data_IF_979958419809
#
_entry.id   IF_979958419809
#
_cell.length_a   1.000
_cell.length_b   1.000
_cell.length_c   1.000
_cell.angle_alpha   90.00
_cell.angle_beta   90.00
_cell.angle_gamma   90.00
#
_symmetry.space_group_name_H-M   'P 1'
#
loop_
_entity.id
_entity.type
_entity.pdbx_description
1 polymer ?
#
# COMPACT_ATOMS: atom_id res chain seq x y z
N UNK A 1 -29.97 -85.08 -12.47
CA UNK A 1 -30.84 -84.20 -11.74
C UNK A 1 -29.69 -83.15 -11.19
N UNK A 2 -30.12 -81.31 -11.59
CA UNK A 2 -29.32 -80.60 -11.24
C UNK A 2 -29.70 -80.03 -9.92
N UNK A 3 -28.24 -79.73 -9.09
CA UNK A 3 -28.20 -79.89 -7.92
C UNK A 3 -27.75 -77.83 -7.72
N UNK A 4 -28.62 -76.82 -7.59
CA UNK A 4 -28.96 -76.01 -7.51
C UNK A 4 -27.46 -75.15 -6.99
N UNK A 5 -26.06 -74.45 -6.94
CA UNK A 5 -25.59 -73.88 -5.80
C UNK A 5 -25.99 -71.97 -5.67
N UNK A 6 -26.60 -71.86 -4.16
CA UNK A 6 -26.91 -70.13 -4.49
C UNK A 6 -26.15 -69.72 -4.70
N UNK A 7 -25.55 -69.05 -5.48
CA UNK A 7 -24.96 -67.67 -4.79
C UNK A 7 -25.41 -66.84 -3.43
N UNK A 8 -24.55 -66.88 -2.68
CA UNK A 8 -25.12 -65.34 -1.86
C UNK A 8 -24.12 -64.18 -2.31
N UNK A 9 -25.22 -63.52 -2.96
CA UNK A 9 -24.38 -62.06 -3.32
C UNK A 9 -24.44 -61.09 -1.65
N UNK A 10 -23.26 -61.38 -0.96
CA UNK A 10 -23.38 -59.93 -0.32
C UNK A 10 -22.77 -58.37 -0.40
N UNK A 11 -24.00 -58.02 -0.48
CA UNK A 11 -24.11 -56.46 -0.77
C UNK A 11 -23.21 -55.76 0.21
N UNK A 12 -22.20 -55.08 -0.36
CA UNK A 12 -21.37 -53.88 0.55
C UNK A 12 -22.09 -52.82 0.66
N UNK A 13 -22.55 -52.43 1.94
CA UNK A 13 -23.19 -51.06 2.05
C UNK A 13 -22.04 -50.34 2.10
N UNK A 14 -22.86 -49.31 1.18
CA UNK A 14 -21.89 -48.09 1.15
C UNK A 14 -21.59 -47.41 2.37
N UNK A 15 -20.66 -47.28 2.89
CA UNK A 15 -20.69 -46.79 4.07
C UNK A 15 -21.41 -45.19 3.78
N UNK A 16 -22.14 -44.88 4.83
CA UNK A 16 -22.74 -43.14 4.87
C UNK A 16 -21.75 -42.21 5.07
N UNK A 17 -21.63 -41.52 4.31
CA UNK A 17 -20.82 -40.38 4.65
C UNK A 17 -21.19 -39.03 5.90
N UNK A 18 -20.40 -39.62 6.47
CA UNK A 18 -20.27 -38.81 8.13
C UNK A 18 -20.79 -37.41 8.02
N UNK A 19 -21.85 -36.95 8.18
CA UNK A 19 -22.09 -35.50 7.89
C UNK A 19 -20.91 -34.22 8.48
N UNK A 20 -20.67 -33.77 7.73
CA UNK A 20 -19.87 -32.56 7.88
C UNK A 20 -20.58 -31.54 8.90
N UNK A 21 -19.99 -31.20 9.70
CA UNK A 21 -19.95 -30.98 10.88
C UNK A 21 -20.26 -29.41 10.67
N UNK A 22 -21.64 -28.94 10.95
CA UNK A 22 -22.46 -27.58 10.35
C UNK A 22 -21.02 -26.78 11.40
N UNK A 23 -20.55 -25.00 10.64
CA UNK A 23 -19.61 -24.32 10.96
C UNK A 23 -20.94 -24.28 12.42
N UNK A 24 -20.39 -24.16 13.43
CA UNK A 24 -20.77 -23.52 14.85
C UNK A 24 -20.41 -21.97 14.88
N UNK A 25 -21.18 -20.75 14.69
CA UNK A 25 -21.07 -19.27 15.13
C UNK A 25 -20.59 -19.46 17.00
N UNK A 26 -19.22 -18.99 16.81
CA UNK A 26 -18.97 -18.80 18.68
C UNK A 26 -19.18 -16.93 18.40
N UNK A 27 -20.40 -16.57 19.69
CA UNK A 27 -20.63 -15.38 19.85
C UNK A 27 -19.79 -15.25 21.11
N UNK A 28 -18.63 -14.81 21.21
CA UNK A 28 -18.18 -14.22 22.38
C UNK A 28 -18.06 -12.40 22.64
N UNK A 29 -19.21 -12.75 24.01
CA UNK A 29 -19.31 -11.14 24.68
C UNK A 29 -17.42 -10.22 24.89
N UNK A 30 -16.89 -9.33 23.89
CA UNK A 30 -15.96 -8.29 24.67
C UNK A 30 -15.90 -7.39 24.54
N UNK A 31 -15.29 -6.67 25.91
CA UNK A 31 -15.66 -5.48 27.03
C UNK A 31 -14.86 -4.71 25.72
N UNK A 32 -15.32 -3.66 24.90
CA UNK A 32 -14.68 -2.95 24.05
C UNK A 32 -14.16 -1.49 25.38
N UNK A 33 -12.89 -0.90 25.79
CA UNK A 33 -12.82 -0.21 26.29
C UNK A 33 -12.26 1.00 25.35
N UNK A 34 -12.57 2.29 26.25
CA UNK A 34 -11.69 3.60 25.56
C UNK A 34 -10.29 3.31 25.81
N UNK A 35 -9.36 3.37 24.56
CA UNK A 35 -8.30 3.44 24.58
C UNK A 35 -7.68 4.98 25.52
N UNK A 36 -6.75 5.33 26.65
CA UNK A 36 -6.91 6.23 27.31
C UNK A 36 -5.89 7.53 26.82
N UNK A 37 -6.62 8.40 26.16
CA UNK A 37 -5.82 10.06 25.64
C UNK A 37 -6.82 10.37 24.34
N UNK A 38 -6.77 11.07 23.66
CA UNK A 38 -7.65 11.91 22.52
C UNK A 38 -6.05 11.60 21.06
N UNK A 39 -6.69 11.28 19.94
CA UNK A 39 -6.60 11.73 18.46
C UNK A 39 -5.50 12.87 18.42
N UNK A 40 -4.29 12.83 17.69
CA UNK A 40 -3.87 13.95 17.21
C UNK A 40 -4.14 14.64 16.22
N UNK A 41 -3.85 16.54 16.12
CA UNK A 41 -4.37 16.63 15.09
C UNK A 41 -3.35 16.72 13.69
N UNK A 42 -2.67 16.16 13.79
CA UNK A 42 -1.61 16.16 12.84
C UNK A 42 -2.63 15.82 11.88
N UNK A 43 -2.77 16.05 10.39
CA UNK A 43 -3.55 15.59 9.37
C UNK A 43 -2.19 14.69 8.86
N UNK A 44 -3.06 13.06 8.61
CA UNK A 44 -2.52 12.37 7.36
C UNK A 44 -3.42 12.42 6.19
N UNK A 45 -2.00 12.36 5.36
CA UNK A 45 -2.30 12.15 4.21
C UNK A 45 -2.90 9.99 4.01
N UNK A 46 -3.71 9.68 3.89
CA UNK A 46 -3.84 7.98 4.34
C UNK A 46 -4.41 7.30 2.95
N UNK A 47 -3.13 6.54 1.89
CA UNK A 47 -3.70 6.07 0.97
C UNK A 47 -3.76 4.75 1.04
N UNK A 48 -4.32 3.78 1.13
CA UNK A 48 -4.44 2.78 1.13
C UNK A 48 -6.14 1.82 0.34
N UNK A 49 -6.41 2.80 -0.36
CA UNK A 49 -7.87 2.14 -1.14
C UNK A 49 -7.97 2.65 -2.80
N UNK A 50 -8.04 1.59 -3.92
CA UNK A 50 -8.05 0.34 -2.91
C UNK A 50 -6.62 -0.19 -2.72
N UNK A 51 -7.13 -1.36 -1.76
CA UNK A 51 -5.05 -2.10 -1.36
C UNK A 51 -4.92 -2.76 -2.86
N UNK A 52 -5.38 -3.56 -3.39
CA UNK A 52 -5.21 -3.83 -4.62
C UNK A 52 -4.64 -2.96 -5.80
N UNK A 53 -3.92 -2.80 -6.57
CA UNK A 53 -3.77 -1.88 -7.83
C UNK A 53 -3.72 -2.64 -9.01
N UNK A 54 -5.07 -2.33 -9.95
CA UNK A 54 -4.79 -3.27 -11.33
C UNK A 54 -4.83 -2.76 -12.53
N UNK A 55 -5.57 -1.28 -12.38
CA UNK A 55 -5.36 -0.33 -13.25
C UNK A 55 -4.26 1.47 -12.39
N UNK A 56 -3.74 1.84 -13.66
CA UNK A 56 -3.33 2.95 -13.47
C UNK A 56 -4.32 3.99 -13.33
N UNK A 57 -3.86 5.20 -12.47
CA UNK A 57 -5.10 6.76 -11.62
C UNK A 57 -4.45 6.98 -10.48
N UNK A 58 -5.46 7.64 -10.20
CA UNK A 58 -5.53 8.40 -9.05
C UNK A 58 -5.73 7.41 -7.65
N UNK A 59 -5.28 7.24 -6.80
CA UNK A 59 -5.59 6.53 -5.47
C UNK A 59 -6.40 6.75 -4.41
N UNK A 60 -5.55 8.48 -4.39
CA UNK A 60 -6.31 9.35 -3.39
C UNK A 60 -5.76 11.06 -4.18
N UNK A 61 -6.58 11.77 -3.94
CA UNK A 61 -5.90 12.89 -4.22
C UNK A 61 -6.63 14.66 -3.48
N UNK A 62 -5.82 15.42 -3.25
CA UNK A 62 -6.58 16.30 -2.34
C UNK A 62 -6.13 17.74 -2.93
N UNK A 63 -5.88 17.81 -4.06
CA UNK A 63 -5.88 18.86 -5.54
C UNK A 63 -7.58 19.58 -5.47
N UNK A 64 -7.79 20.65 -6.19
CA UNK A 64 -8.90 21.41 -6.17
C UNK A 64 -9.42 20.58 -7.43
N UNK A 65 -11.17 20.14 -7.43
CA UNK A 65 -11.65 19.97 -8.87
C UNK A 65 -11.66 20.67 -10.01
N UNK A 66 -11.33 21.61 -9.84
CA UNK A 66 -11.20 22.32 -11.07
C UNK A 66 -10.24 22.57 -12.20
N UNK A 67 -10.31 22.08 -13.27
CA UNK A 67 -10.02 22.05 -14.21
C UNK A 67 -9.08 20.31 -14.07
N UNK A 68 -9.87 19.63 -13.30
CA UNK A 68 -9.30 18.09 -13.34
C UNK A 68 -10.09 17.42 -14.53
N UNK A 69 -9.39 16.03 -14.60
CA UNK A 69 -10.55 15.23 -15.46
C UNK A 69 -11.70 14.47 -15.04
N UNK A 70 -11.64 14.41 -13.38
CA UNK A 70 -12.42 13.60 -12.87
C UNK A 70 -12.54 14.44 -11.58
N UNK A 71 -13.32 15.49 -11.83
CA UNK A 71 -13.50 16.52 -10.58
C UNK A 71 -13.86 15.97 -8.98
N UNK A 72 -14.77 15.13 -8.77
CA UNK A 72 -15.03 14.14 -8.27
C UNK A 72 -13.93 13.36 -7.44
N UNK A 73 -12.68 13.04 -7.82
CA UNK A 73 -11.67 12.62 -7.16
C UNK A 73 -10.84 13.27 -6.28
N UNK A 74 -11.31 14.79 -6.73
CA UNK A 74 -10.42 15.05 -5.84
C UNK A 74 -10.92 16.51 -4.76
N UNK A 75 -10.65 15.94 -3.28
CA UNK A 75 -11.24 16.24 -1.88
C UNK A 75 -11.22 18.02 -1.78
N UNK A 76 -10.07 18.23 -2.43
CA UNK A 76 -10.04 20.09 -2.04
C UNK A 76 -9.36 20.26 -0.82
N UNK A 77 -8.49 19.62 -0.38
CA UNK A 77 -7.75 20.04 1.07
C UNK A 77 -6.08 19.86 1.00
N UNK A 78 -6.09 21.24 1.03
CA UNK A 78 -4.54 21.49 1.42
C UNK A 78 -3.76 20.78 2.70
N UNK A 79 -2.49 20.71 3.09
CA UNK A 79 -2.13 20.81 3.92
C UNK A 79 -1.11 21.54 4.19
N UNK A 80 -0.48 22.18 4.96
CA UNK A 80 0.36 23.43 5.68
C UNK A 80 1.22 22.62 6.83
N UNK A 81 2.40 23.22 7.16
CA UNK A 81 2.61 23.08 8.64
C UNK A 81 3.00 21.53 8.59
N UNK A 82 2.86 20.86 9.47
CA UNK A 82 2.94 19.05 10.07
C UNK A 82 2.09 18.50 9.69
N UNK A 83 2.17 17.28 8.41
CA UNK A 83 1.45 16.51 8.25
C UNK A 83 1.85 15.38 7.89
N UNK A 84 1.53 13.91 8.02
CA UNK A 84 1.98 12.64 7.41
C UNK A 84 1.28 12.22 6.35
N UNK A 85 2.06 11.47 5.38
CA UNK A 85 2.07 10.21 4.56
C UNK A 85 1.78 8.99 5.10
N UNK A 86 1.01 8.00 4.76
CA UNK A 86 0.85 7.12 4.69
C UNK A 86 0.58 6.63 3.55
N UNK A 87 1.02 5.52 2.89
CA UNK A 87 0.55 5.04 1.65
C UNK A 87 0.84 3.29 1.64
N UNK A 88 -0.24 2.89 1.52
CA UNK A 88 0.05 1.00 1.57
C UNK A 88 -0.63 0.99 0.12
N UNK A 89 -0.37 -0.32 -0.92
CA UNK A 89 -0.47 -0.74 -1.86
C UNK A 89 -0.04 -1.81 -2.49
N UNK A 90 -0.75 -2.85 -3.02
CA UNK A 90 -0.38 -4.30 -3.66
C UNK A 90 -0.26 -3.94 -5.24
N UNK A 91 0.65 -4.43 -5.46
CA UNK A 91 1.07 -5.09 -7.23
C UNK A 91 0.85 -6.44 -7.21
N UNK A 92 -0.06 -7.38 -8.34
CA UNK A 92 -0.60 -7.91 -8.43
C UNK A 92 -0.70 -8.64 -9.76
N UNK A 93 -0.09 -10.00 -10.37
CA UNK A 93 -0.21 -9.41 -11.83
C UNK A 93 -1.69 -10.03 -12.62
N UNK A 94 -1.77 -9.28 -13.53
CA UNK A 94 -3.06 -8.95 -13.78
C UNK A 94 -3.31 -10.50 -14.67
N UNK A 95 -2.11 -11.08 -15.39
CA UNK A 95 -2.33 -12.37 -16.06
C UNK A 95 -0.95 -13.37 -15.46
N UNK A 96 -0.68 -14.27 -15.97
CA UNK A 96 0.62 -15.06 -16.47
C UNK A 96 1.88 -14.07 -16.72
N UNK A 97 1.51 -13.18 -18.15
CA UNK A 97 2.16 -13.16 -18.71
C UNK A 97 2.50 -11.15 -18.69
N UNK A 98 1.36 -10.68 -17.72
CA UNK A 98 1.75 -9.57 -17.08
C UNK A 98 2.42 -8.91 -16.05
N UNK A 99 3.60 -9.41 -16.09
CA UNK A 99 4.75 -9.07 -14.54
C UNK A 99 5.29 -7.42 -14.79
N UNK A 100 4.51 -5.98 -15.26
CA UNK A 100 5.23 -5.23 -15.43
C UNK A 100 4.82 -4.57 -13.86
N UNK A 101 6.14 -3.74 -13.61
CA UNK A 101 6.54 -3.07 -12.07
C UNK A 101 5.43 -1.96 -12.01
N UNK A 102 4.32 -2.05 -11.20
CA UNK A 102 3.76 -1.15 -10.06
C UNK A 102 4.61 0.00 -9.47
N UNK A 103 4.64 1.34 -10.00
CA UNK A 103 5.30 2.29 -9.68
C UNK A 103 3.87 3.24 -8.26
N UNK A 104 4.31 3.29 -7.54
CA UNK A 104 3.59 3.89 -6.26
C UNK A 104 4.09 5.33 -6.03
N UNK A 105 3.67 6.08 -6.98
CA UNK A 105 4.26 7.98 -6.67
C UNK A 105 3.16 8.56 -5.83
N UNK A 106 4.03 9.66 -5.45
CA UNK A 106 3.24 10.93 -4.34
C UNK A 106 4.17 12.01 -4.84
N UNK A 107 2.70 13.02 -5.55
CA UNK A 107 2.72 14.35 -6.52
C UNK A 107 2.46 14.98 -5.16
N UNK A 108 3.79 16.25 -5.22
CA UNK A 108 3.43 17.84 -4.44
C UNK A 108 2.89 18.81 -5.45
N UNK A 109 2.05 19.49 -5.23
CA UNK A 109 1.93 20.73 -6.11
C UNK A 109 2.36 21.72 -5.12
N UNK A 110 2.68 23.00 -5.52
CA UNK A 110 2.68 24.15 -4.86
C UNK A 110 1.75 25.07 -5.42
N UNK A 111 0.06 25.42 -5.14
CA UNK A 111 -0.64 26.83 -5.42
C UNK A 111 -0.33 27.92 -5.67
N UNK A 112 0.72 27.95 -4.82
CA UNK A 112 1.03 29.53 -4.55
C UNK A 112 1.85 30.23 -5.25
N UNK A 113 1.98 31.28 -4.94
CA UNK A 113 3.11 32.53 -6.19
C UNK A 113 4.49 32.38 -5.20
N UNK A 114 4.86 32.03 -4.17
CA UNK A 114 6.08 31.69 -4.17
C UNK A 114 6.54 30.25 -3.34
N UNK A 115 7.80 30.06 -4.31
CA UNK A 115 8.39 28.67 -3.30
C UNK A 115 7.95 28.41 -2.22
N UNK A 116 7.58 26.94 -2.04
CA UNK A 116 7.80 26.12 -0.67
C UNK A 116 8.73 25.13 -0.31
N UNK A 117 8.90 24.92 0.94
CA UNK A 117 9.86 24.13 0.75
C UNK A 117 8.80 23.24 1.42
N UNK A 118 9.26 21.83 1.32
CA UNK A 118 8.94 20.31 2.76
C UNK A 118 10.16 19.45 3.02
N UNK A 119 9.89 19.50 4.27
CA UNK A 119 11.02 18.86 5.16
C UNK A 119 10.66 17.54 5.34
N UNK A 120 11.38 16.46 4.76
CA UNK A 120 11.20 15.26 5.01
C UNK A 120 11.75 14.87 6.08
N UNK A 121 11.15 14.71 7.53
CA UNK A 121 11.63 14.87 8.54
C UNK A 121 12.09 13.44 9.12
N UNK A 122 11.05 12.12 8.98
CA UNK A 122 11.63 11.32 8.64
C UNK A 122 10.26 10.54 7.67
N UNK A 123 11.38 9.16 7.11
CA UNK A 123 10.41 8.39 5.92
C UNK A 123 11.29 7.46 5.51
N UNK A 124 10.45 6.06 5.82
CA UNK A 124 10.54 4.91 5.57
C UNK A 124 10.15 4.31 4.19
N UNK A 125 10.05 3.52 3.57
CA UNK A 125 8.98 2.86 2.57
C UNK A 125 9.45 1.18 2.59
N UNK A 126 8.98 0.43 2.47
CA UNK A 126 9.40 -1.15 2.55
C UNK A 126 8.56 -1.78 1.49
N UNK A 127 9.17 -2.75 0.38
CA UNK A 127 8.66 -4.10 -0.02
C UNK A 127 7.84 -5.07 0.71
N UNK A 128 6.89 -5.49 0.86
CA UNK A 128 6.93 -7.10 1.42
C UNK A 128 7.40 -8.13 1.01
N UNK A 129 8.09 -7.96 -0.21
CA UNK A 129 8.87 -9.11 -0.38
C UNK A 129 10.60 -7.99 -1.47
N UNK A 130 11.83 -8.21 -1.38
CA UNK A 130 12.26 -9.42 0.34
C UNK A 130 12.45 -8.79 1.14
N UNK A 131 12.16 -7.13 1.50
CA UNK A 131 12.32 -6.24 2.30
C UNK A 131 11.67 -6.67 4.07
N UNK A 132 10.25 -6.71 3.77
CA UNK A 132 9.73 -7.05 5.18
C UNK A 132 8.35 -8.23 4.85
N UNK A 133 8.84 -9.27 5.14
CA UNK A 133 7.84 -10.38 4.92
C UNK A 133 7.02 -10.82 5.81
N UNK A 134 5.52 -11.29 5.65
CA UNK A 134 4.92 -11.56 6.98
C UNK A 134 5.04 -12.75 6.98
N UNK A 135 6.20 -12.53 8.54
CA UNK A 135 6.29 -14.04 9.34
C UNK A 135 5.50 -13.92 10.56
N UNK A 136 5.02 -15.06 11.26
CA UNK A 136 4.43 -15.24 12.53
C UNK A 136 5.57 -14.38 13.51
N UNK A 137 4.50 -13.99 14.59
CA UNK A 137 5.21 -13.68 15.88
C UNK A 137 4.71 -13.67 17.12
N UNK A 138 5.52 -13.98 18.13
CA UNK A 138 4.46 -14.20 19.30
C UNK A 138 3.59 -12.99 19.79
N UNK A 139 2.68 -13.33 20.48
CA UNK A 139 2.03 -12.11 20.92
C UNK A 139 2.41 -10.30 21.70
N UNK A 140 3.38 -10.62 21.71
CA UNK A 140 3.98 -9.56 22.58
C UNK A 140 5.43 -10.38 22.44
N UNK A 141 6.63 -9.58 22.15
CA UNK A 141 7.95 -9.24 22.15
C UNK A 141 8.69 -7.93 22.11
N UNK A 142 9.55 -7.90 22.59
CA UNK A 142 10.47 -6.88 23.08
C UNK A 142 11.36 -6.10 21.43
N UNK A 143 11.18 -5.06 21.11
CA UNK A 143 11.89 -4.67 19.76
C UNK A 143 12.73 -3.67 19.96
N UNK A 144 13.54 -3.67 21.20
CA UNK A 144 14.62 -2.23 21.67
C UNK A 144 15.59 -1.71 20.04
N UNK A 145 15.87 -2.65 19.19
CA UNK A 145 16.97 -2.81 18.25
C UNK A 145 15.48 -2.31 17.32
N UNK A 146 14.78 -2.48 16.69
CA UNK A 146 13.80 -2.31 15.29
C UNK A 146 14.02 -3.29 14.76
N UNK A 147 14.16 -4.62 15.31
CA UNK A 147 14.37 -5.55 14.06
C UNK A 147 13.30 -6.61 14.00
N UNK A 148 12.59 -6.16 15.14
CA UNK A 148 11.25 -7.26 15.02
C UNK A 148 10.17 -6.76 14.64
N UNK A 149 9.86 -7.22 13.01
CA UNK A 149 8.77 -6.71 12.11
C UNK A 149 8.06 -7.81 11.50
N UNK A 150 6.49 -7.93 10.90
CA UNK A 150 5.99 -8.75 10.35
C UNK A 150 5.78 -7.54 8.89
N UNK A 151 5.57 -8.04 8.10
CA UNK A 151 4.85 -7.14 6.84
C UNK A 151 5.77 -5.44 6.69
N UNK A 152 5.78 -4.74 5.67
CA UNK A 152 6.22 -3.77 5.30
C UNK A 152 5.83 -2.50 6.54
N UNK A 153 4.31 -2.79 6.13
CA UNK A 153 3.76 -1.39 7.38
C UNK A 153 4.58 -1.59 8.78
N UNK A 154 4.46 -2.38 9.41
CA UNK A 154 5.44 -2.44 10.53
C UNK A 154 6.68 -2.05 10.89
N UNK A 155 7.13 -2.43 9.60
CA UNK A 155 8.57 -2.26 9.55
C UNK A 155 9.02 -0.83 8.76
N UNK A 156 8.22 0.08 8.44
CA UNK A 156 8.63 1.28 7.89
C UNK A 156 8.03 2.02 9.12
N UNK A 157 7.05 1.90 9.70
CA UNK A 157 6.27 2.62 11.32
C UNK A 157 7.67 2.37 12.32
N UNK A 158 7.86 1.31 12.34
CA UNK A 158 8.93 0.78 13.25
C UNK A 158 10.39 2.12 13.22
N UNK A 159 11.02 2.18 11.97
CA UNK A 159 11.72 2.87 11.54
C UNK A 159 11.52 4.70 11.94
N UNK A 160 10.40 5.00 11.48
CA UNK A 160 9.80 6.44 11.62
C UNK A 160 10.03 6.42 12.76
N UNK A 161 8.93 5.99 14.31
CA UNK A 161 9.05 5.99 15.24
C UNK A 161 10.56 6.47 15.94
N UNK A 162 11.26 5.76 15.40
CA UNK A 162 12.57 6.05 15.71
C UNK A 162 13.52 7.03 15.68
N UNK A 163 12.57 7.89 14.40
CA UNK A 163 13.13 9.24 13.95
C UNK A 163 13.93 8.66 12.96
N UNK A 164 14.28 7.68 12.21
CA UNK A 164 15.00 7.39 10.78
C UNK A 164 14.26 7.76 9.65
N UNK A 165 14.86 8.12 8.80
CA UNK A 165 14.51 8.48 7.31
C UNK A 165 15.73 7.86 6.59
N UNK A 166 15.13 7.04 5.71
CA UNK A 166 15.61 6.69 4.32
C UNK A 166 16.63 7.23 3.69
N UNK A 167 17.91 7.27 2.87
CA UNK A 167 18.63 7.49 2.31
C UNK A 167 18.04 8.25 0.56
N UNK A 168 16.86 6.83 0.35
CA UNK A 168 15.53 7.44 -0.52
C UNK A 168 14.89 8.47 -0.44
N UNK A 169 14.82 9.26 0.62
CA UNK A 169 14.47 10.09 0.81
C UNK A 169 15.15 11.59 1.07
N UNK A 170 14.83 12.53 0.25
CA UNK A 170 16.09 13.62 0.18
C UNK A 170 15.39 14.35 1.24
N UNK A 171 16.22 15.16 2.28
CA UNK A 171 15.70 15.66 3.56
C UNK A 171 14.78 17.29 3.29
N UNK A 172 14.75 17.55 2.03
CA UNK A 172 14.02 18.76 1.90
C UNK A 172 13.58 18.46 0.07
N UNK A 173 12.74 19.23 -0.20
CA UNK A 173 12.14 19.17 -1.51
C UNK A 173 11.81 20.66 -1.25
N UNK A 174 12.09 21.81 -2.52
CA UNK A 174 11.47 23.31 -2.83
C UNK A 174 10.41 23.03 -3.83
N UNK A 175 9.51 23.26 -4.00
CA UNK A 175 8.80 23.31 -5.20
C UNK A 175 8.03 24.57 -5.64
N UNK A 176 8.99 24.85 -6.49
CA UNK A 176 8.65 26.45 -7.39
C UNK A 176 7.17 26.82 -7.42
N UNK A 177 6.82 28.28 -7.92
CA UNK A 177 5.48 28.32 -7.68
C UNK A 177 4.38 27.48 -8.73
N UNK A 178 3.43 27.02 -8.62
CA UNK A 178 2.53 26.45 -9.71
C UNK A 178 3.05 25.32 -9.64
N UNK A 179 4.29 24.77 -9.89
CA UNK A 179 4.63 23.70 -10.16
C UNK A 179 4.42 22.47 -8.71
N UNK A 180 4.54 21.10 -9.60
CA UNK A 180 4.48 19.98 -8.69
C UNK A 180 6.34 19.34 -8.40
N UNK A 181 6.32 18.97 -7.69
CA UNK A 181 7.75 17.79 -7.30
C UNK A 181 7.15 16.32 -7.03
N UNK A 182 8.21 15.29 -7.42
CA UNK A 182 7.63 14.20 -6.76
C UNK A 182 8.20 14.18 -5.19
N UNK A 183 7.52 13.35 -4.18
CA UNK A 183 7.97 13.33 -2.87
C UNK A 183 8.29 11.47 -3.13
N UNK A 184 7.90 11.21 -3.61
CA UNK A 184 7.83 9.23 -3.59
C UNK A 184 7.44 8.81 -4.82
N UNK A 185 8.39 8.06 -6.19
CA UNK A 185 8.18 7.51 -7.15
C UNK A 185 9.12 6.51 -7.45
N UNK A 186 8.24 5.07 -6.09
CA UNK A 186 8.43 4.13 -6.06
C UNK A 186 8.15 2.58 -6.30
N UNK A 187 8.78 1.94 -6.97
CA UNK A 187 8.65 0.31 -7.38
C UNK A 187 7.75 -0.64 -7.15
N UNK A 188 7.28 -1.29 -7.30
CA UNK A 188 6.54 -2.55 -6.44
C UNK A 188 6.55 -3.88 -7.71
N UNK A 189 7.86 -4.34 -7.98
CA UNK A 189 7.93 -5.36 -8.69
C UNK A 189 7.30 -6.56 -8.52
N UNK A 190 6.83 -7.23 -9.27
CA UNK A 190 6.65 -9.01 -9.22
C UNK A 190 6.72 -10.11 -10.17
N UNK A 191 7.97 -9.83 -11.21
CA UNK A 191 8.15 -10.62 -12.01
C UNK A 191 9.08 -11.64 -11.63
N UNK A 192 9.89 -11.44 -10.12
CA UNK A 192 10.79 -12.74 -9.76
C UNK A 192 9.95 -13.13 -8.75
N UNK A 193 8.88 -12.77 -8.42
CA UNK A 193 7.96 -13.59 -7.27
C UNK A 193 7.29 -14.66 -7.50
N UNK A 194 6.84 -15.68 -7.00
CA UNK A 194 5.53 -16.96 -6.90
C UNK A 194 5.48 -16.70 -5.55
N UNK A 195 4.01 -16.46 -5.79
CA UNK A 195 3.08 -15.91 -7.00
C UNK A 195 3.72 -14.70 -7.42
N UNK A 196 3.25 -14.15 -8.32
CA UNK A 196 3.44 -12.73 -8.71
C UNK A 196 3.41 -11.30 -8.00
N UNK A 197 3.44 -11.09 -7.06
CA UNK A 197 2.42 -10.60 -5.73
C UNK A 197 3.55 -9.90 -5.07
N UNK A 198 3.17 -8.12 -4.90
CA UNK A 198 4.14 -7.66 -3.86
C UNK A 198 3.72 -6.36 -2.90
N UNK A 199 3.52 -5.68 -2.26
CA UNK A 199 3.12 -4.75 -1.25
C UNK A 199 4.34 -3.94 -1.29
N UNK A 200 3.58 -2.45 -0.95
CA UNK A 200 5.10 -1.38 -1.10
C UNK A 200 4.25 -0.31 0.44
N UNK A 201 4.82 -0.52 1.91
CA UNK A 201 4.15 0.44 2.63
C UNK A 201 5.21 1.66 2.53
N UNK A 202 4.62 2.79 3.10
CA UNK A 202 5.41 4.03 3.40
C UNK A 202 5.06 5.00 4.41
N UNK A 203 5.58 5.26 5.12
CA UNK A 203 5.53 6.56 5.99
C UNK A 203 6.05 7.44 5.85
N UNK A 204 6.04 8.61 5.84
CA UNK A 204 6.58 9.87 6.01
C UNK A 204 6.15 10.52 7.22
N UNK A 205 7.27 11.53 7.97
CA UNK A 205 6.63 12.38 8.58
C UNK A 205 7.21 14.20 7.66
N UNK A 206 6.37 14.94 7.69
CA UNK A 206 6.99 16.15 6.67
C UNK A 206 6.66 17.32 7.29
N UNK A 207 7.06 18.32 7.20
CA UNK A 207 6.60 20.04 7.26
C UNK A 207 6.83 20.67 5.84
N UNK A 208 5.80 21.34 6.07
CA UNK A 208 5.77 22.61 4.86
C UNK A 208 6.03 23.90 4.94
N UNK A 209 6.50 25.09 4.47
CA UNK A 209 6.59 26.32 4.62
C UNK A 209 5.22 26.31 4.20
N UNK A 210 4.79 26.47 3.09
CA UNK A 210 3.47 26.87 2.59
C UNK A 210 2.45 25.84 2.40
N UNK A 211 0.88 26.09 1.66
CA UNK A 211 -0.18 25.12 1.37
C UNK A 211 0.88 24.20 0.01
N UNK A 212 0.14 22.95 0.06
CA UNK A 212 0.65 21.95 -0.69
C UNK A 212 -0.84 20.84 -0.53
N UNK A 213 -0.92 20.64 -2.18
CA UNK A 213 -1.94 19.72 -2.63
C UNK A 213 -1.43 18.64 -2.90
N UNK A 214 -1.59 17.09 -2.38
CA UNK A 214 -0.77 16.10 -2.35
C UNK A 214 -1.65 14.71 -3.15
N UNK A 215 -1.18 13.75 -3.96
CA UNK A 215 -1.99 12.99 -4.27
C UNK A 215 -1.19 12.13 -4.86
N UNK A 216 -1.82 10.70 -4.30
CA UNK A 216 -1.04 9.18 -4.70
C UNK A 216 -1.59 8.54 -5.89
N UNK A 217 -0.66 7.92 -6.80
CA UNK A 217 -1.15 7.64 -7.88
C UNK A 217 -0.44 5.91 -8.39
N UNK A 218 -1.08 5.26 -8.72
CA UNK A 218 -0.70 3.96 -9.50
C UNK A 218 -0.40 4.10 -10.55
N UNK A 219 1.03 3.87 -11.36
CA UNK A 219 1.18 3.46 -12.49
C UNK A 219 2.18 2.51 -13.24
N UNK A 220 2.05 1.41 -14.19
CA UNK A 220 3.02 0.92 -14.01
C UNK A 220 3.89 1.20 -15.03
N UNK A 221 5.42 0.48 -15.05
CA UNK A 221 6.70 1.17 -15.70
C UNK A 221 6.32 1.46 -17.24
N UNK A 222 6.63 2.32 -17.32
CA UNK A 222 6.92 2.82 -19.12
C UNK A 222 7.86 1.90 -19.86
N UNK A 223 8.07 1.70 -20.79
CA UNK A 223 8.97 1.38 -21.98
C UNK A 223 10.04 1.96 -22.45
N UNK A 224 11.23 1.77 -22.44
CA UNK A 224 12.57 2.41 -23.12
C UNK A 224 12.11 2.01 -24.75
N UNK A 225 12.68 2.63 -25.66
CA UNK A 225 12.96 2.50 -26.85
C UNK A 225 13.39 0.91 -27.11
N UNK A 226 14.26 0.24 -26.06
CA UNK A 226 14.71 -1.48 -26.44
C UNK A 226 14.31 -1.99 -25.82
N UNK A 227 12.75 -1.82 -25.01
CA UNK A 227 11.85 -2.86 -24.70
C UNK A 227 11.76 -2.88 -22.89
N UNK A 228 13.16 -2.14 -22.47
CA UNK A 228 13.58 -2.23 -20.83
C UNK A 228 12.40 -1.48 -20.16
N UNK A 229 12.10 -1.54 -18.49
CA UNK A 229 11.02 -1.01 -17.83
C UNK A 229 11.76 0.07 -17.76
N UNK A 230 11.43 1.31 -17.01
CA UNK A 230 11.78 2.46 -17.05
C UNK A 230 10.26 3.19 -16.11
N UNK A 231 11.42 3.99 -14.82
CA UNK A 231 9.96 4.50 -14.25
C UNK A 231 9.03 5.54 -14.96
N UNK A 232 8.07 5.73 -14.64
CA UNK A 232 7.07 6.80 -14.78
C UNK A 232 8.00 8.49 -14.43
N UNK A 233 7.91 9.50 -15.47
CA UNK A 233 8.09 10.65 -15.13
C UNK A 233 7.23 11.63 -14.80
N UNK A 234 7.96 13.01 -14.08
CA UNK A 234 7.11 13.69 -13.44
C UNK A 234 5.32 14.23 -13.87
N UNK A 235 6.06 14.51 -15.67
CA UNK A 235 4.49 14.29 -16.55
C UNK A 235 3.43 13.31 -16.74
N UNK A 236 4.50 12.63 -16.90
CA UNK A 236 3.78 11.41 -17.17
C UNK A 236 2.53 11.28 -15.61
N UNK A 237 3.17 11.53 -14.37
CA UNK A 237 2.13 11.74 -13.23
C UNK A 237 1.20 12.36 -12.99
N UNK A 238 1.38 14.10 -14.04
CA UNK A 238 0.29 15.05 -14.13
C UNK A 238 -0.18 14.75 -14.51
N UNK A 239 -0.23 13.93 -15.68
CA UNK A 239 -1.30 13.90 -16.91
C UNK A 239 -2.84 12.75 -15.89
N UNK A 240 -2.41 12.12 -15.10
CA UNK A 240 -3.29 11.32 -14.21
C UNK A 240 -4.24 12.31 -13.65
N UNK A 241 -3.71 13.54 -13.12
CA UNK A 241 -4.87 14.20 -12.33
C UNK A 241 -5.85 15.26 -12.89
#
# INVERSE_FOLDING_TARGET
MLSLLSSLILSQAIPTPTPTPQPQTIVESQEMRVLPGELDSVLVFNSNSPEVVQKEGILLSTFPPTGKQVPSAHLNQAFSGRFDIFAHHIAKALTPTDLRTLYLGVIANNPGTEPITIDILQAASYLSQPDAPFIPLPSSIGNDDGLQFSGPGSRAVGEVLRGLRQDIFPAQIVIPPGESRMLMNLPIPVSTLSPPLNGRSTLMRLRSTGKVYLASLGMFAKQNPDGTEREPNLQEWETLL
#
